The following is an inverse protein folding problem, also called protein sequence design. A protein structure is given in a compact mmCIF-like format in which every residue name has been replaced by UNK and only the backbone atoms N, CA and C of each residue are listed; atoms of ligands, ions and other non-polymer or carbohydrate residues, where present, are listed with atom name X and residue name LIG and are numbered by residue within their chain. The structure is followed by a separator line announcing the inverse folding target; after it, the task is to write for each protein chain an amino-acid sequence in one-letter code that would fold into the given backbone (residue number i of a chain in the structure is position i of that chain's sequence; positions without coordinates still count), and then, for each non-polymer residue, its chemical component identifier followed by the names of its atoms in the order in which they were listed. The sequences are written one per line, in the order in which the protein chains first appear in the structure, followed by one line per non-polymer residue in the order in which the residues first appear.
data_IF_056959506799
#
_entry.id   IF_056959506799
#
_cell.length_a   1.000
_cell.length_b   1.000
_cell.length_c   1.000
_cell.angle_alpha   90.00
_cell.angle_beta   90.00
_cell.angle_gamma   90.00
#
_symmetry.space_group_name_H-M   'P 1'
#
loop_
_entity.id
_entity.type
_entity.pdbx_description
1 polymer ?
#
# COMPACT_ATOMS: atom_id res chain seq x y z
N UNK A 1 -8.43 12.25 17.22
CA UNK A 1 -8.70 12.72 18.68
C UNK A 1 -8.74 11.69 19.64
N UNK A 2 -7.38 11.06 20.34
CA UNK A 2 -7.54 10.08 21.26
C UNK A 2 -6.16 10.89 22.44
N UNK A 3 -6.70 11.31 23.04
CA UNK A 3 -5.87 11.91 24.90
C UNK A 3 -5.83 10.59 25.34
N UNK A 4 -5.41 9.87 25.59
CA UNK A 4 -5.36 8.42 26.62
C UNK A 4 -4.16 9.40 27.39
N UNK A 5 -4.69 9.91 28.89
CA UNK A 5 -4.21 10.16 29.71
C UNK A 5 -3.25 8.38 30.65
N UNK A 6 -2.20 9.13 31.98
CA UNK A 6 -1.90 7.90 32.14
C UNK A 6 -2.78 7.42 32.90
N UNK A 7 -3.60 8.42 33.43
CA UNK A 7 -4.53 7.26 34.57
C UNK A 7 -5.25 6.17 33.71
N UNK A 8 -5.94 6.86 33.00
CA UNK A 8 -6.79 5.89 31.45
C UNK A 8 -6.14 4.37 31.02
N UNK A 9 -4.90 4.77 30.90
CA UNK A 9 -4.01 3.35 30.83
C UNK A 9 -3.76 2.63 31.80
N UNK A 10 -4.34 3.14 32.94
CA UNK A 10 -3.84 2.30 34.15
C UNK A 10 -4.85 1.46 34.71
N UNK A 11 -6.41 2.36 34.42
CA UNK A 11 -7.36 2.17 34.51
C UNK A 11 -7.61 0.85 33.70
N UNK A 12 -7.10 0.95 32.00
CA UNK A 12 -7.53 -0.14 31.33
C UNK A 12 -6.60 -1.37 31.48
N UNK A 13 -5.54 -1.15 31.94
CA UNK A 13 -4.60 -2.44 32.44
C UNK A 13 -5.11 -3.20 33.57
N UNK A 14 -6.25 -2.09 34.72
CA UNK A 14 -6.67 -3.11 35.37
C UNK A 14 -7.65 -3.43 34.99
N UNK A 15 -8.27 -3.46 34.17
CA UNK A 15 -9.85 -4.01 33.30
C UNK A 15 -9.26 -5.36 32.89
N UNK A 16 -7.76 -5.04 32.00
CA UNK A 16 -7.64 -6.02 31.65
C UNK A 16 -6.62 -7.14 32.45
N UNK A 17 -6.50 -6.58 33.07
CA UNK A 17 -5.96 -7.83 34.20
C UNK A 17 -7.15 -9.02 34.69
N UNK A 18 -7.91 -7.94 35.13
CA UNK A 18 -9.04 -8.59 35.78
C UNK A 18 -10.30 -9.56 34.70
N UNK A 19 -10.52 -9.44 33.85
CA UNK A 19 -11.28 -9.98 32.79
C UNK A 19 -10.16 -11.11 32.08
N UNK A 20 -8.55 -10.70 32.19
CA UNK A 20 -8.06 -12.49 31.47
C UNK A 20 -7.42 -12.88 32.41
N UNK A 21 -6.79 -12.18 33.47
CA UNK A 21 -6.24 -12.48 35.09
C UNK A 21 -4.83 -11.85 34.66
N UNK A 22 -3.73 -11.82 35.77
CA UNK A 22 -2.47 -11.29 36.14
C UNK A 22 -1.55 -12.65 35.34
N UNK A 23 -2.05 -13.43 35.41
CA UNK A 23 -1.30 -14.56 35.12
C UNK A 23 -0.80 -15.13 33.46
N UNK A 24 -2.53 -14.82 32.78
CA UNK A 24 -2.68 -14.66 30.98
C UNK A 24 -2.86 -13.95 30.16
N UNK A 25 -2.17 -13.23 30.82
CA UNK A 25 -1.81 -11.64 29.91
C UNK A 25 -0.30 -11.85 29.47
N UNK A 26 0.79 -12.32 30.19
CA UNK A 26 2.00 -12.24 29.61
C UNK A 26 2.20 -13.18 28.51
N UNK A 27 1.39 -14.28 28.75
CA UNK A 27 1.47 -15.70 27.67
C UNK A 27 0.81 -15.06 26.60
N UNK A 28 -0.28 -14.17 26.75
CA UNK A 28 -1.23 -13.49 25.51
C UNK A 28 -0.22 -12.81 24.48
N UNK A 29 0.69 -12.12 25.13
CA UNK A 29 1.56 -11.07 24.67
C UNK A 29 2.73 -11.71 24.18
N UNK A 30 3.36 -12.96 24.57
CA UNK A 30 4.54 -13.40 24.38
C UNK A 30 4.29 -14.06 22.87
N UNK A 31 2.55 -14.94 22.96
CA UNK A 31 1.91 -15.49 21.94
C UNK A 31 1.81 -14.32 20.48
N UNK A 32 1.16 -13.20 20.87
CA UNK A 32 0.60 -12.25 19.68
C UNK A 32 2.59 -11.46 19.37
N UNK A 33 3.66 -11.64 20.01
CA UNK A 33 4.64 -11.32 20.06
C UNK A 33 4.99 -12.41 19.00
N UNK A 34 5.17 -13.18 19.16
CA UNK A 34 5.58 -14.89 18.27
C UNK A 34 5.04 -14.32 16.91
N UNK A 35 4.00 -14.09 16.83
CA UNK A 35 2.95 -14.04 15.86
C UNK A 35 3.36 -12.90 15.27
N UNK A 36 3.53 -12.06 15.58
CA UNK A 36 4.05 -10.80 14.73
C UNK A 36 6.01 -10.81 14.17
N UNK A 37 6.37 -11.62 14.99
CA UNK A 37 7.79 -11.91 14.56
C UNK A 37 7.85 -12.87 13.18
N UNK A 38 7.05 -13.64 13.29
CA UNK A 38 6.73 -14.68 12.63
C UNK A 38 6.39 -14.04 11.47
N UNK A 39 4.95 -13.29 11.35
CA UNK A 39 4.92 -12.28 10.27
C UNK A 39 5.41 -11.50 9.82
N UNK A 40 6.01 -10.78 10.07
CA UNK A 40 7.67 -9.81 9.40
C UNK A 40 8.26 -10.47 9.13
N UNK A 41 8.67 -12.19 9.54
CA UNK A 41 9.81 -12.77 8.51
C UNK A 41 9.09 -13.15 7.01
N UNK A 42 7.75 -13.82 7.26
CA UNK A 42 7.09 -13.94 6.48
C UNK A 42 6.91 -12.73 5.14
N UNK A 43 6.56 -11.33 5.72
CA UNK A 43 6.69 -10.36 4.40
C UNK A 43 8.04 -9.88 3.96
N UNK A 44 8.82 -10.67 4.75
CA UNK A 44 10.25 -9.99 4.42
C UNK A 44 10.72 -10.92 3.34
N UNK A 45 10.15 -11.96 3.30
CA UNK A 45 10.75 -13.01 2.87
C UNK A 45 10.24 -12.65 1.07
N UNK A 46 8.93 -13.04 1.49
CA UNK A 46 7.85 -12.71 0.11
C UNK A 46 8.43 -11.50 -0.63
N UNK A 47 8.85 -10.36 0.07
CA UNK A 47 9.48 -9.36 -0.53
C UNK A 47 10.43 -9.68 -1.25
N UNK A 48 11.51 -10.54 -0.77
CA UNK A 48 12.91 -10.66 -0.99
C UNK A 48 12.43 -11.67 -2.39
N UNK A 49 11.73 -12.52 -2.31
CA UNK A 49 11.55 -13.41 -3.67
C UNK A 49 10.63 -12.57 -4.66
N UNK A 50 9.86 -11.71 -4.26
CA UNK A 50 9.05 -10.90 -5.48
C UNK A 50 10.36 -9.76 -6.51
N UNK A 51 11.22 -9.11 -5.31
CA UNK A 51 12.37 -8.46 -5.55
C UNK A 51 13.40 -9.48 -7.01
N UNK A 52 13.51 -10.70 -6.66
CA UNK A 52 13.99 -11.51 -7.48
C UNK A 52 13.90 -12.03 -8.61
N UNK A 53 12.74 -12.13 -8.67
CA UNK A 53 11.59 -12.81 -10.05
C UNK A 53 11.49 -11.50 -10.85
N UNK A 54 10.86 -9.99 -10.27
CA UNK A 54 10.72 -8.98 -10.96
C UNK A 54 11.97 -8.17 -11.49
N UNK A 55 12.99 -8.87 -10.66
CA UNK A 55 14.19 -7.24 -10.87
C UNK A 55 13.79 -6.67 -10.00
N UNK A 56 14.57 -5.50 -9.86
CA UNK A 56 15.05 -4.59 -8.56
C UNK A 56 13.98 -3.62 -8.56
N UNK A 57 13.09 -3.44 -9.80
CA UNK A 57 12.35 -2.37 -9.64
C UNK A 57 10.66 -2.51 -9.00
N UNK A 58 10.60 -3.17 -7.61
CA UNK A 58 9.97 -2.60 -6.85
C UNK A 58 10.31 -1.45 -5.96
N UNK A 59 9.43 -0.45 -6.29
CA UNK A 59 10.14 1.15 -5.71
C UNK A 59 9.34 0.45 -4.55
N UNK A 60 10.55 1.22 -3.39
CA UNK A 60 10.14 0.83 -1.65
C UNK A 60 8.92 1.30 -1.45
N UNK A 61 8.36 0.66 -1.25
CA UNK A 61 7.08 1.23 -1.31
C UNK A 61 7.10 1.13 0.39
N UNK A 62 6.79 2.52 0.14
CA UNK A 62 6.83 3.22 1.55
C UNK A 62 5.62 3.43 1.97
N UNK A 63 4.79 2.35 2.46
CA UNK A 63 3.13 2.29 2.39
C UNK A 63 3.07 3.12 4.11
N UNK A 64 4.14 3.47 4.71
CA UNK A 64 4.11 4.09 6.61
C UNK A 64 3.40 5.48 5.95
N UNK A 65 3.30 6.31 4.67
CA UNK A 65 3.16 7.40 4.19
C UNK A 65 2.53 7.62 3.02
N UNK A 66 2.41 6.89 2.40
CA UNK A 66 1.95 7.34 0.71
C UNK A 66 0.51 6.79 0.23
N UNK A 67 -0.26 7.88 0.15
CA UNK A 67 -1.33 7.70 -0.82
C UNK A 67 -1.07 6.93 -2.12
N UNK A 68 -1.97 5.72 -2.09
CA UNK A 68 -1.57 4.80 -3.18
C UNK A 68 -1.38 5.55 -4.63
N UNK A 69 -2.44 6.09 -5.17
CA UNK A 69 -2.56 7.10 -6.34
C UNK A 69 -1.25 7.86 -6.37
N UNK A 70 -0.18 8.47 -5.39
CA UNK A 70 0.87 9.08 -5.74
C UNK A 70 1.86 7.64 -5.85
N UNK A 71 2.09 6.98 -5.65
CA UNK A 71 3.19 5.82 -5.90
C UNK A 71 2.96 4.98 -7.26
N UNK A 72 1.73 4.78 -7.60
CA UNK A 72 0.96 4.45 -8.75
C UNK A 72 1.22 5.61 -9.80
N UNK A 73 1.22 6.57 -9.92
CA UNK A 73 1.50 7.96 -10.29
C UNK A 73 2.56 8.09 -10.70
N UNK A 74 4.08 7.95 -9.73
CA UNK A 74 4.99 8.31 -9.46
C UNK A 74 5.93 6.80 -10.79
N UNK A 75 6.12 5.68 -10.54
CA UNK A 75 6.02 4.31 -11.13
C UNK A 75 5.36 4.43 -12.75
N UNK A 76 4.18 5.20 -12.95
CA UNK A 76 3.72 5.24 -14.35
C UNK A 76 4.68 6.37 -15.03
N UNK A 77 4.96 7.56 -14.44
CA UNK A 77 5.67 8.50 -15.02
C UNK A 77 7.35 8.19 -14.89
N UNK A 78 7.70 7.13 -13.77
CA UNK A 78 9.00 6.33 -14.41
C UNK A 78 9.16 5.67 -15.14
N UNK A 79 8.38 4.79 -15.66
CA UNK A 79 8.52 3.74 -16.94
C UNK A 79 7.70 3.99 -18.10
N UNK A 80 7.07 5.47 -17.94
CA UNK A 80 6.87 6.44 -19.34
C UNK A 80 8.41 7.49 -19.70
N UNK A 81 9.15 7.82 -18.76
CA UNK A 81 10.16 8.57 -19.23
C UNK A 81 11.52 7.24 -19.41
N UNK A 82 11.49 6.42 -19.06
CA UNK A 82 12.26 5.32 -18.94
C UNK A 82 11.90 4.87 -21.10
N UNK A 83 10.95 4.86 -20.84
CA UNK A 83 10.27 4.40 -23.20
C UNK A 83 10.69 5.74 -24.01
N UNK A 84 11.10 7.24 -23.63
CA UNK A 84 11.33 7.92 -23.87
C UNK A 84 12.87 7.93 -24.70
N UNK A 85 13.70 7.46 -24.54
CA UNK A 85 15.03 7.06 -24.97
C UNK A 85 15.15 6.14 -25.83
N UNK A 86 14.07 5.16 -26.45
CA UNK A 86 14.18 4.79 -27.36
C UNK A 86 12.82 5.57 -28.43
N UNK A 87 12.92 6.18 -29.60
CA UNK A 87 12.27 6.95 -30.46
C UNK A 87 11.39 5.97 -30.87
N UNK A 88 10.07 5.76 -30.36
CA UNK A 88 8.77 5.78 -31.15
C UNK A 88 7.47 6.80 -30.42
N UNK A 89 7.45 7.03 -32.01
CA UNK A 89 6.73 8.33 -32.60
C UNK A 89 4.85 7.78 -32.44
N UNK A 90 4.63 7.83 -30.89
CA UNK A 90 3.00 7.77 -30.83
C UNK A 90 2.56 8.55 -29.90
N UNK A 91 2.19 9.66 -30.75
CA UNK A 91 1.03 10.30 -30.53
C UNK A 91 -0.09 9.72 -29.55
N UNK A 92 -0.02 8.93 -28.72
CA UNK A 92 -1.53 8.77 -27.87
C UNK A 92 -2.20 9.93 -27.89
N UNK A 93 -3.54 9.67 -28.28
CA UNK A 93 -4.47 11.27 -28.30
C UNK A 93 -4.53 11.41 -26.91
N UNK A 94 -3.71 12.58 -26.34
CA UNK A 94 -4.34 12.52 -24.61
C UNK A 94 -6.04 13.33 -25.33
N UNK A 95 -6.46 13.06 -24.01
CA UNK A 95 -8.08 13.07 -23.86
C UNK A 95 -8.35 15.00 -24.01
N UNK A 96 -8.43 15.08 -25.31
CA UNK A 96 -8.52 16.61 -25.25
C UNK A 96 -10.00 17.04 -24.98
N UNK A 97 -10.83 18.23 -24.07
CA UNK A 97 -12.02 17.76 -24.36
C UNK A 97 -12.19 18.10 -25.69
N UNK A 98 -13.36 17.51 -25.70
CA UNK A 98 -14.21 17.45 -27.43
C UNK A 98 -14.54 19.04 -27.43
N UNK A 99 -14.55 19.94 -28.98
CA UNK A 99 -14.59 20.95 -29.19
C UNK A 99 -16.12 21.36 -29.23
N UNK A 100 -17.05 21.97 -28.97
CA UNK A 100 -18.76 21.82 -28.18
C UNK A 100 -19.00 21.21 -29.46
N UNK A 101 -18.77 21.10 -30.83
CA UNK A 101 -19.42 20.69 -32.34
C UNK A 101 -18.76 19.16 -32.70
N UNK A 102 -17.73 18.75 -31.67
CA UNK A 102 -17.13 17.05 -31.97
C UNK A 102 -18.07 15.61 -31.42
N UNK A 103 -18.66 15.41 -31.90
CA UNK A 103 -19.52 13.70 -31.27
C UNK A 103 -18.46 12.78 -31.48
N UNK A 104 -18.08 12.24 -29.96
CA UNK A 104 -17.61 11.00 -29.86
C UNK A 104 -17.53 9.90 -30.76
N UNK A 105 -16.59 9.53 -30.86
CA UNK A 105 -16.22 8.35 -32.18
C UNK A 105 -17.19 7.18 -30.91
N UNK A 106 -18.56 6.67 -32.01
CA UNK A 106 -19.15 5.86 -31.49
C UNK A 106 -19.23 4.12 -32.15
N UNK A 107 -19.10 3.41 -31.60
CA UNK A 107 -19.17 1.70 -32.39
C UNK A 107 -20.59 1.67 -33.17
N UNK A 108 -20.71 1.33 -34.01
CA UNK A 108 -21.69 1.35 -35.06
C UNK A 108 -22.58 -0.19 -35.20
N UNK A 109 -21.63 -1.52 -34.59
CA UNK A 109 -21.61 -2.74 -34.36
C UNK A 109 -22.14 -3.14 -32.99
N UNK A 110 -22.58 -2.17 -32.23
CA UNK A 110 -22.70 -3.08 -30.51
C UNK A 110 -24.22 -3.10 -30.78
N UNK A 111 -25.04 -4.02 -31.18
CA UNK A 111 -26.30 -4.58 -30.80
C UNK A 111 -26.46 -5.80 -29.68
#
# INVERSE_FOLDING_TARGET
MFGINFWEFTVLLLVGLAVFGPDKLPDVARQLGRFVRTTRRMVNNARAELSEEIGSDLPDLNLRHLDPRKAVKDYVFDVLDEDDDEAVDDKKPGHRPLAKDETPPYDVEAT
#
